data_IF_543076490676
#
_entry.id   IF_543076490676
#
_cell.length_a   1.000
_cell.length_b   1.000
_cell.length_c   1.000
_cell.angle_alpha   90.00
_cell.angle_beta   90.00
_cell.angle_gamma   90.00
#
_symmetry.space_group_name_H-M   'P 1'
#
loop_
_entity.id
_entity.type
_entity.pdbx_description
1 polymer ?
2 polymer ?
3 non-polymer ?
4 water ?
#
# COMPACT_ATOMS: atom_id res chain seq x y z
N UNK A 1 2.25 -11.16 12.56
CA UNK A 1 1.47 -9.93 12.56
C UNK A 1 0.32 -10.00 11.57
N UNK A 2 -0.04 -8.85 10.99
CA UNK A 2 -1.17 -8.78 10.09
C UNK A 2 -0.93 -9.44 8.73
N UNK A 3 0.21 -9.11 8.13
CA UNK A 3 0.59 -9.65 6.83
C UNK A 3 0.57 -11.17 6.86
N UNK A 4 0.86 -11.73 8.03
CA UNK A 4 0.89 -13.17 8.20
C UNK A 4 -0.52 -13.70 8.42
N UNK A 5 -1.18 -13.15 9.41
CA UNK A 5 -2.48 -13.63 9.86
C UNK A 5 -3.55 -13.63 8.76
N UNK A 6 -3.73 -12.48 8.10
CA UNK A 6 -4.76 -12.34 7.08
C UNK A 6 -4.49 -13.19 5.86
N UNK A 7 -3.26 -13.69 5.75
CA UNK A 7 -2.94 -14.58 4.65
C UNK A 7 -3.22 -16.02 5.06
N UNK A 8 -2.64 -16.44 6.17
CA UNK A 8 -2.79 -17.82 6.61
C UNK A 8 -4.18 -18.09 7.17
N UNK A 9 -4.74 -17.11 7.87
CA UNK A 9 -6.12 -17.24 8.33
C UNK A 9 -7.00 -16.21 7.63
N UNK A 10 -8.16 -15.94 8.22
CA UNK A 10 -9.05 -14.93 7.70
C UNK A 10 -9.28 -13.82 8.73
N UNK A 11 -8.93 -12.59 8.34
CA UNK A 11 -9.12 -11.43 9.20
C UNK A 11 -10.50 -10.80 9.03
N UNK A 12 -11.07 -10.28 10.11
CA UNK A 12 -12.29 -9.48 9.98
C UNK A 12 -11.90 -8.11 9.44
N UNK A 13 -12.89 -7.38 8.93
CA UNK A 13 -12.66 -6.05 8.40
C UNK A 13 -11.99 -5.16 9.43
N UNK A 14 -12.46 -5.22 10.67
CA UNK A 14 -11.93 -4.31 11.66
C UNK A 14 -10.45 -4.58 11.99
N UNK A 15 -9.97 -5.80 11.79
CA UNK A 15 -8.54 -6.07 11.95
C UNK A 15 -7.72 -5.32 10.88
N UNK A 16 -8.24 -5.28 9.65
CA UNK A 16 -7.59 -4.54 8.57
C UNK A 16 -7.58 -3.04 8.87
N UNK A 17 -8.74 -2.55 9.30
CA UNK A 17 -8.91 -1.11 9.47
C UNK A 17 -8.03 -0.55 10.58
N UNK A 18 -7.50 -1.41 11.45
CA UNK A 18 -6.53 -1.01 12.47
C UNK A 18 -5.20 -0.51 11.88
N UNK A 19 -4.99 -0.75 10.59
CA UNK A 19 -3.76 -0.30 9.93
C UNK A 19 -3.94 0.94 9.06
N UNK A 20 -5.14 1.51 9.06
CA UNK A 20 -5.35 2.82 8.42
C UNK A 20 -4.69 3.87 9.27
N UNK A 21 -4.19 4.94 8.64
CA UNK A 21 -3.55 6.01 9.38
C UNK A 21 -4.54 6.74 10.26
N UNK B 1 -13.68 -8.48 -0.72
CA UNK B 1 -12.44 -8.91 -0.08
C UNK B 1 -12.63 -9.20 1.40
N UNK B 2 -13.89 -9.26 1.85
CA UNK B 2 -14.18 -9.64 3.23
C UNK B 2 -14.27 -11.16 3.26
N UNK B 3 -14.05 -11.77 4.42
CA UNK B 3 -14.06 -13.22 4.54
C UNK B 3 -13.24 -13.95 3.49
N UNK B 4 -11.99 -13.56 3.31
CA UNK B 4 -11.10 -14.33 2.45
C UNK B 4 -9.64 -14.17 2.85
N UNK B 5 -8.80 -15.08 2.38
CA UNK B 5 -7.36 -14.98 2.55
C UNK B 5 -6.84 -13.83 1.69
N UNK B 6 -6.10 -12.93 2.33
CA UNK B 6 -5.52 -11.80 1.63
C UNK B 6 -4.00 -11.94 1.73
N UNK B 7 -3.42 -12.49 0.68
CA UNK B 7 -1.98 -12.72 0.65
C UNK B 7 -1.28 -11.78 -0.31
N UNK B 8 -0.05 -11.41 0.03
CA UNK B 8 0.80 -10.61 -0.83
C UNK B 8 0.14 -9.30 -1.23
N UNK B 9 0.13 -9.03 -2.53
CA UNK B 9 -0.40 -7.76 -3.00
C UNK B 9 -1.88 -7.59 -2.69
N UNK B 10 -2.59 -8.70 -2.48
CA UNK B 10 -4.03 -8.61 -2.26
C UNK B 10 -4.38 -7.97 -0.91
N UNK B 11 -3.50 -8.15 0.07
CA UNK B 11 -3.72 -7.49 1.36
C UNK B 11 -3.54 -5.99 1.19
N UNK B 12 -2.55 -5.59 0.41
CA UNK B 12 -2.31 -4.17 0.15
C UNK B 12 -3.49 -3.55 -0.63
N UNK B 13 -4.03 -4.29 -1.57
CA UNK B 13 -5.20 -3.83 -2.34
C UNK B 13 -6.40 -3.61 -1.40
N UNK B 14 -6.57 -4.54 -0.45
CA UNK B 14 -7.67 -4.48 0.52
C UNK B 14 -7.50 -3.27 1.42
N UNK B 15 -6.30 -3.08 1.95
CA UNK B 15 -6.01 -1.93 2.80
C UNK B 15 -6.28 -0.60 2.07
N UNK B 16 -5.86 -0.52 0.81
CA UNK B 16 -6.06 0.69 0.01
C UNK B 16 -7.55 1.03 -0.09
N UNK B 17 -8.36 0.01 -0.32
CA UNK B 17 -9.81 0.16 -0.46
C UNK B 17 -10.47 0.52 0.87
N UNK B 18 -10.13 -0.20 1.91
CA UNK B 18 -10.67 0.07 3.23
C UNK B 18 -10.32 1.46 3.75
N UNK B 19 -9.05 1.84 3.65
CA UNK B 19 -8.56 3.03 4.34
C UNK B 19 -8.81 4.33 3.57
N UNK B 20 -9.02 4.22 2.27
CA UNK B 20 -9.37 5.39 1.48
C UNK B 20 -8.32 6.48 1.63
N UNK B 21 -8.76 7.70 1.90
CA UNK B 21 -7.84 8.83 1.86
C UNK B 21 -7.01 8.96 3.14
N UNK B 22 -7.32 8.18 4.17
CA UNK B 22 -6.45 8.07 5.33
C UNK B 22 -5.08 7.48 4.96
N UNK B 23 -5.06 6.60 3.96
CA UNK B 23 -3.86 5.83 3.68
C UNK B 23 -3.62 4.88 4.84
N UNK B 24 -2.50 4.16 4.79
CA UNK B 24 -2.25 3.07 5.72
C UNK B 24 -0.76 2.75 5.79
N UNK B 25 -0.41 1.86 6.72
CA UNK B 25 0.98 1.41 6.81
C UNK B 25 0.99 -0.11 6.78
N UNK B 26 2.03 -0.66 6.19
CA UNK B 26 2.07 -2.08 5.90
C UNK B 26 3.42 -2.59 6.36
N UNK B 27 3.39 -3.58 7.25
CA UNK B 27 4.60 -4.00 7.94
C UNK B 27 4.62 -5.51 8.09
N UNK B 28 5.21 -6.19 7.11
CA UNK B 28 5.34 -7.66 7.07
C UNK B 28 6.10 -8.23 8.27
N UNK B 29 6.99 -7.45 8.87
CA UNK B 29 7.83 -7.93 9.98
C UNK B 29 7.12 -8.97 10.87
N UNK C 1 4.70 15.39 -1.05
CA UNK C 1 4.49 14.01 -0.67
C UNK C 1 4.55 13.04 -1.83
N UNK C 2 4.28 11.78 -1.56
CA UNK C 2 4.37 10.73 -2.55
C UNK C 2 3.49 11.01 -3.78
N UNK C 3 2.29 11.52 -3.54
CA UNK C 3 1.35 11.80 -4.63
C UNK C 3 1.90 12.89 -5.55
N UNK C 4 2.42 13.94 -4.93
CA UNK C 4 3.08 14.99 -5.68
C UNK C 4 4.24 14.42 -6.50
N UNK C 5 5.08 13.63 -5.86
CA UNK C 5 6.31 13.15 -6.51
C UNK C 5 6.10 12.06 -7.55
N UNK C 6 5.19 11.14 -7.30
CA UNK C 6 5.06 9.98 -8.19
C UNK C 6 3.78 9.96 -9.03
N UNK C 7 2.75 10.66 -8.57
CA UNK C 7 1.48 10.68 -9.28
C UNK C 7 1.39 11.88 -10.22
N UNK C 8 1.48 13.08 -9.66
CA UNK C 8 1.38 14.28 -10.47
C UNK C 8 2.65 14.45 -11.32
N UNK C 9 3.81 14.24 -10.72
CA UNK C 9 5.08 14.16 -11.45
C UNK C 9 5.46 12.70 -11.71
N UNK C 10 6.70 12.49 -12.13
CA UNK C 10 7.23 11.17 -12.43
C UNK C 10 8.38 10.91 -11.48
N UNK C 11 8.39 9.78 -10.79
CA UNK C 11 9.42 9.56 -9.79
C UNK C 11 10.37 8.42 -10.11
N UNK C 12 11.53 8.43 -9.46
CA UNK C 12 12.54 7.39 -9.60
C UNK C 12 12.27 6.36 -8.52
N UNK C 13 12.89 5.19 -8.61
CA UNK C 13 12.73 4.18 -7.54
C UNK C 13 13.25 4.73 -6.22
N UNK C 14 14.31 5.51 -6.32
CA UNK C 14 14.91 6.21 -5.19
C UNK C 14 13.84 6.98 -4.42
N UNK C 15 13.08 7.80 -5.15
CA UNK C 15 12.01 8.58 -4.54
C UNK C 15 10.94 7.68 -3.92
N UNK C 16 10.58 6.58 -4.58
CA UNK C 16 9.59 5.66 -4.03
C UNK C 16 10.05 5.05 -2.72
N UNK C 17 11.32 4.61 -2.71
CA UNK C 17 11.91 3.93 -1.56
C UNK C 17 11.94 4.76 -0.31
N UNK C 18 11.87 6.07 -0.49
CA UNK C 18 11.81 7.01 0.62
C UNK C 18 10.60 6.70 1.53
N UNK C 19 9.58 6.06 0.99
CA UNK C 19 8.41 5.77 1.78
C UNK C 19 8.34 4.34 2.31
N UNK C 20 9.38 3.54 2.05
CA UNK C 20 9.50 2.23 2.69
C UNK C 20 9.77 2.47 4.16
N UNK C 21 9.47 1.48 5.00
CA UNK C 21 9.78 1.58 6.43
C UNK C 21 11.28 1.59 6.71
N UNK D 1 -4.25 4.01 -19.70
CA UNK D 1 -2.97 4.66 -20.00
C UNK D 1 -2.38 5.29 -18.74
N UNK D 2 -1.27 4.73 -18.24
CA UNK D 2 -0.63 5.26 -17.06
C UNK D 2 0.44 6.28 -17.41
N UNK D 3 1.14 5.96 -18.49
CA UNK D 3 2.48 6.45 -18.75
C UNK D 3 3.33 6.11 -17.54
N UNK D 4 4.38 6.88 -17.40
CA UNK D 4 5.22 6.96 -16.21
C UNK D 4 4.63 7.44 -14.87
N UNK D 5 3.32 7.67 -14.82
CA UNK D 5 2.70 8.13 -13.58
C UNK D 5 2.22 6.96 -12.70
N UNK D 6 2.43 7.09 -11.40
CA UNK D 6 1.97 6.10 -10.44
C UNK D 6 0.89 6.73 -9.56
N UNK D 7 -0.36 6.32 -9.78
CA UNK D 7 -1.47 6.93 -9.06
C UNK D 7 -2.37 5.91 -8.37
N UNK D 8 -2.93 6.32 -7.24
CA UNK D 8 -3.91 5.52 -6.53
C UNK D 8 -3.41 4.13 -6.23
N UNK D 9 -4.22 3.13 -6.55
CA UNK D 9 -3.84 1.76 -6.28
C UNK D 9 -2.50 1.36 -6.89
N UNK D 10 -2.12 1.95 -8.02
CA UNK D 10 -0.84 1.59 -8.64
C UNK D 10 0.33 2.09 -7.80
N UNK D 11 0.12 3.18 -7.08
CA UNK D 11 1.18 3.74 -6.26
C UNK D 11 1.48 2.81 -5.11
N UNK D 12 0.42 2.26 -4.55
CA UNK D 12 0.50 1.36 -3.44
C UNK D 12 1.14 0.02 -3.89
N UNK D 13 0.77 -0.45 -5.08
CA UNK D 13 1.37 -1.67 -5.62
C UNK D 13 2.88 -1.47 -5.84
N UNK D 14 3.27 -0.31 -6.34
CA UNK D 14 4.68 0.03 -6.53
C UNK D 14 5.44 -0.06 -5.21
N UNK D 15 4.92 0.60 -4.18
CA UNK D 15 5.55 0.55 -2.85
C UNK D 15 5.65 -0.89 -2.35
N UNK D 16 4.58 -1.66 -2.52
CA UNK D 16 4.59 -3.02 -2.06
C UNK D 16 5.74 -3.79 -2.71
N UNK D 17 5.93 -3.59 -4.01
CA UNK D 17 6.97 -4.31 -4.74
C UNK D 17 8.35 -3.81 -4.34
N UNK D 18 8.52 -2.50 -4.35
CA UNK D 18 9.83 -1.88 -4.14
C UNK D 18 10.35 -2.09 -2.71
N UNK D 19 9.43 -2.04 -1.74
CA UNK D 19 9.80 -2.04 -0.33
C UNK D 19 10.00 -3.43 0.26
N UNK D 20 9.44 -4.45 -0.40
CA UNK D 20 9.63 -5.82 0.04
C UNK D 20 9.31 -6.06 1.50
N UNK D 21 10.22 -6.73 2.19
CA UNK D 21 9.99 -7.15 3.58
C UNK D 21 9.94 -5.99 4.57
N UNK D 22 10.54 -4.87 4.19
CA UNK D 22 10.47 -3.67 5.02
C UNK D 22 9.04 -3.14 5.16
N UNK D 23 8.23 -3.30 4.13
CA UNK D 23 6.92 -2.67 4.10
C UNK D 23 7.03 -1.18 3.85
N UNK D 24 5.91 -0.47 4.02
CA UNK D 24 5.87 0.94 3.68
C UNK D 24 4.82 1.70 4.47
N UNK D 25 4.87 3.02 4.35
CA UNK D 25 3.92 3.91 4.99
C UNK D 25 3.33 4.81 3.92
N UNK D 26 2.04 4.67 3.68
CA UNK D 26 1.37 5.37 2.61
C UNK D 26 0.41 6.44 3.15
N UNK D 27 0.70 7.70 2.86
CA UNK D 27 -0.16 8.81 3.27
C UNK D 27 -0.37 9.75 2.10
N UNK D 28 -1.55 9.65 1.46
CA UNK D 28 -1.78 10.44 0.25
C UNK D 28 -1.84 11.94 0.55
N UNK D 29 -2.20 12.31 1.77
CA UNK D 29 -2.34 13.74 2.10
C UNK D 29 -1.05 14.28 2.69
N UNK D 30 -0.08 14.56 1.82
CA UNK D 30 1.24 15.03 2.24
C UNK D 30 1.71 16.18 1.33
X LIG E 1 1.46 3.08 -25.09
X LIG E 1 2.09 3.42 -23.84
X LIG E 1 1.85 2.18 -22.93
X LIG E 1 1.54 4.52 -23.11
X LIG E 1 1.11 1.29 -23.77
X LIG E 1 1.19 2.71 -21.79
X LIG E 1 0.86 -0.09 -23.43
X LIG E 1 1.63 3.81 -26.31
X LIG E 1 0.96 1.79 -25.06
X LIG E 1 0.97 1.99 -20.58
X LIG E 1 1.73 5.90 -23.45
X LIG E 1 1.08 4.10 -21.87
X LIG E 1 0.56 1.16 -26.02
X LIG E 1 0.75 4.83 -20.96
X LIG E 1 -0.26 -0.30 -22.57
X LIG E 1 -0.19 1.14 -20.59
X LIG E 1 -0.21 -0.19 -21.14
X LIG E 1 -1.42 -0.95 -22.97
X LIG E 1 -1.31 1.36 -19.79
X LIG E 1 -1.46 2.31 -19.04
X LIG E 1 -2.16 0.27 -19.89
X LIG E 1 -1.64 -1.37 -24.10
X LIG E 1 -2.22 -1.17 -21.87
X LIG E 1 -1.57 -0.79 -20.66
X LIG E 1 -3.31 0.10 -19.05
X LIG E 1 -3.41 -1.98 -21.91
X LIG E 1 -4.64 -1.26 -21.72
X LIG E 1 -4.57 0.17 -19.75
X LIG E 1 0.78 4.97 -26.43
X LIG E 1 0.85 6.40 -24.45
X LIG E 1 -5.17 -0.92 -20.43
X LIG E 1 -5.48 1.20 -19.53
X LIG E 1 -5.59 -1.11 -22.72
X LIG E 1 -5.31 2.16 -18.80
X LIG E 1 -6.67 0.89 -20.18
X LIG E 1 -5.48 -1.51 -23.86
X LIG E 1 -6.73 -0.54 -22.16
X LIG E 1 -6.61 -0.42 -20.74
X LIG E 1 1.06 6.25 -25.86
X LIG E 1 -0.24 5.05 -27.38
X LIG E 1 -0.12 7.37 -24.19
X LIG E 1 -0.36 7.85 -23.10
X LIG E 1 -0.68 7.78 -25.40
X LIG E 1 -0.55 4.17 -28.17
X LIG E 1 -0.75 6.34 -27.37
X LIG E 1 0.01 7.20 -26.51
X LIG E 1 -2.91 8.55 -25.87
X LIG E 1 -3.00 7.11 -27.85
X LIG E 1 -4.00 8.69 -25.02
X LIG E 1 -3.35 8.35 -27.22
X LIG E 1 -4.11 6.39 -28.20
X LIG E 1 -4.13 5.40 -28.93
X LIG E 1 -5.24 7.03 -27.71
X LIG E 1 -3.94 9.07 -23.86
X LIG E 1 -5.17 8.46 -25.73
X LIG E 1 -6.58 6.63 -28.05
X LIG E 1 -4.89 8.29 -27.13
X LIG E 1 -6.48 8.71 -25.18
X LIG E 1 -7.34 6.10 -26.96
X LIG E 1 -7.27 7.53 -24.98
X LIG E 1 -7.75 4.78 -26.90
X LIG E 1 -7.97 6.88 -26.03
X LIG E 1 -7.64 7.08 -23.71
X LIG E 1 -7.30 7.59 -22.66
X LIG E 1 -8.56 6.06 -23.86
X LIG E 1 -7.48 3.92 -27.73
X LIG E 1 -8.63 4.62 -25.84
X LIG E 1 -9.28 5.49 -22.75
X LIG E 1 -9.37 3.42 -25.62
X LIG E 1 -8.93 5.88 -25.23
X LIG E 1 -9.01 2.69 -24.43
X LIG E 1 -8.94 4.13 -22.45
X LIG E 1 -8.41 1.44 -24.47
X LIG E 1 -9.49 2.99 -23.12
X LIG E 1 -8.29 3.75 -21.28
X LIG E 1 -7.90 4.51 -20.40
X LIG E 1 -8.29 2.36 -21.19
X LIG E 1 -8.09 0.84 -25.47
X LIG E 1 -8.36 0.94 -23.17
X LIG E 1 -9.06 1.78 -22.25
X LIG E 1 -1.58 8.89 -25.49
X LIG E 1 -1.68 6.81 -28.36
X LIG E 1 -7.97 -0.42 -22.88
X LIG E 1 -7.87 1.66 -20.03
#
# INVERSE_FOLDING_TARGET
GIVEQCCTSICSLYQLENYCN
FVNQHLCGSHLVEALYLVCGERGFFYTPKT
GIVEQCCTSICSLYQLENYCN
FVNQHLCGSHLVEALYLVCGERGFFYTPKT
QQ7 N01 C01 C02 N02 N03 N04 C03 C04 C05 C06 C07 C08 O01 O02 N05 N06 C09 C10 C11 O03 N07 O04 N08 C12 C13 C14 N09 N10 N11 N12 C15 C16 C17 O05 N13 O06 N14 C18 C19 C20 C21 O07 N15 O08 N16 C22 N17 N18 C23 C24 C25 O09 N19 O10 N20 C26 C27 C28 N21 N22 C29 C30 C31 O11 N23 O12 N24 C32 C33 C34 N25 N26 C35 C36 C37 O13 N27 O N C38 C39 C40 C41 C
#
